data_IF_111936010479
#
_entry.id   IF_111936010479
#
_cell.length_a   1.000
_cell.length_b   1.000
_cell.length_c   1.000
_cell.angle_alpha   90.00
_cell.angle_beta   90.00
_cell.angle_gamma   90.00
#
_symmetry.space_group_name_H-M   'P 1'
#
loop_
_entity.id
_entity.type
_entity.pdbx_description
1 polymer ?
#
# COMPACT_ATOMS: atom_id res chain seq x y z
N UNK A 1 -0.23 16.93 3.33
CA UNK A 1 0.52 16.85 4.38
C UNK A 1 -0.07 16.47 5.61
N UNK A 2 0.36 15.05 6.30
CA UNK A 2 -0.78 14.32 7.41
C UNK A 2 0.18 15.02 8.46
N UNK A 3 -0.30 15.83 9.73
CA UNK A 3 -0.63 16.34 10.99
C UNK A 3 -0.03 14.86 11.70
N UNK A 4 0.97 15.29 12.80
CA UNK A 4 1.59 14.25 13.58
C UNK A 4 0.23 14.11 14.85
N UNK A 5 0.83 12.54 15.59
CA UNK A 5 -0.29 11.77 15.94
C UNK A 5 -0.35 12.61 17.59
N UNK A 6 0.89 13.43 18.06
CA UNK A 6 0.27 14.07 19.20
C UNK A 6 -0.02 15.17 18.79
N UNK A 7 0.30 16.30 18.09
CA UNK A 7 -0.65 16.88 17.56
C UNK A 7 -1.78 17.15 17.40
N UNK A 8 -2.26 16.19 16.86
CA UNK A 8 -4.19 15.66 16.94
C UNK A 8 -4.44 15.29 18.06
N UNK A 9 -3.94 14.76 19.03
CA UNK A 9 -4.35 14.60 20.64
C UNK A 9 -4.47 15.69 20.90
N UNK A 10 -3.33 16.42 21.41
CA UNK A 10 -3.23 17.63 22.03
C UNK A 10 -5.07 18.49 21.40
N UNK A 11 -5.22 18.94 20.07
CA UNK A 11 -6.10 19.21 19.66
C UNK A 11 -7.12 18.57 20.49
N UNK A 12 -7.67 17.33 20.07
CA UNK A 12 -9.14 17.06 20.43
C UNK A 12 -9.26 17.16 21.92
N UNK A 13 -8.13 17.03 22.93
CA UNK A 13 -8.39 16.97 24.02
C UNK A 13 -8.52 18.69 24.53
N UNK A 14 -8.02 19.62 23.82
CA UNK A 14 -8.45 20.68 23.90
C UNK A 14 -10.18 21.29 23.36
N UNK A 15 -10.28 20.55 22.30
CA UNK A 15 -11.70 20.32 21.79
C UNK A 15 -12.85 20.34 23.14
N UNK A 16 -12.42 18.98 23.76
CA UNK A 16 -13.54 18.51 24.43
C UNK A 16 -13.54 19.49 25.97
N UNK A 17 -12.52 20.09 25.95
CA UNK A 17 -12.29 21.13 27.27
C UNK A 17 -12.96 22.41 26.83
N UNK A 18 -12.32 22.50 25.39
CA UNK A 18 -13.05 24.68 25.12
C UNK A 18 -13.80 24.49 24.26
N UNK A 19 -14.21 23.46 23.75
CA UNK A 19 -15.12 23.78 22.41
C UNK A 19 -14.78 23.88 21.16
N UNK A 20 -15.58 24.05 19.86
CA UNK A 20 -15.44 23.84 18.62
C UNK A 20 -14.30 25.79 18.55
N UNK A 21 -14.87 26.69 18.59
CA UNK A 21 -14.58 28.44 18.00
C UNK A 21 -13.06 28.77 18.83
N UNK A 22 -13.24 28.42 20.29
CA UNK A 22 -11.78 28.36 20.75
C UNK A 22 -10.60 27.12 20.33
N UNK A 23 -10.96 26.24 19.68
CA UNK A 23 -10.18 25.22 19.09
C UNK A 23 -9.79 25.74 17.75
N UNK A 24 -10.09 26.15 16.86
CA UNK A 24 -10.20 26.62 15.79
C UNK A 24 -9.17 28.21 15.55
N UNK A 25 -9.89 28.55 16.73
CA UNK A 25 -8.75 29.67 16.27
C UNK A 25 -7.63 29.76 17.63
N UNK A 26 -6.50 29.01 17.97
CA UNK A 26 -6.03 28.90 19.08
C UNK A 26 -5.26 28.52 17.69
N UNK A 27 -5.30 26.70 17.43
CA UNK A 27 -4.44 26.59 16.35
C UNK A 27 -4.90 26.45 14.70
N UNK A 28 -5.35 27.48 14.52
CA UNK A 28 -5.34 27.77 13.11
C UNK A 28 -5.67 26.52 12.36
N UNK A 29 -6.94 26.29 12.54
CA UNK A 29 -7.34 24.81 12.18
C UNK A 29 -8.71 25.12 11.14
N UNK A 30 -8.65 24.21 10.01
CA UNK A 30 -10.37 24.08 9.32
C UNK A 30 -11.18 23.42 10.53
N UNK A 31 -12.79 23.59 10.21
CA UNK A 31 -13.35 22.96 10.85
C UNK A 31 -14.09 21.31 10.38
N UNK A 32 -13.19 21.26 8.98
CA UNK A 32 -13.44 19.94 8.54
C UNK A 32 -12.61 19.27 8.64
N UNK A 33 -11.09 19.74 8.82
CA UNK A 33 -9.94 19.03 9.70
C UNK A 33 -10.68 18.23 11.09
N UNK A 34 -10.44 19.30 11.75
CA UNK A 34 -11.58 18.85 13.23
C UNK A 34 -12.21 17.79 13.28
N UNK A 35 -13.24 18.22 12.55
CA UNK A 35 -14.48 17.27 12.13
C UNK A 35 -13.89 15.61 11.46
N UNK A 36 -13.01 15.88 10.84
CA UNK A 36 -12.59 14.76 10.14
C UNK A 36 -11.80 13.57 11.51
N UNK A 37 -11.08 14.08 12.14
CA UNK A 37 -9.99 13.98 13.41
C UNK A 37 -10.93 13.05 14.55
N UNK A 38 -12.25 13.76 14.64
CA UNK A 38 -13.61 13.04 15.45
C UNK A 38 -13.84 11.97 14.43
N UNK A 39 -14.33 12.32 13.67
CA UNK A 39 -14.89 10.91 12.57
C UNK A 39 -13.52 9.55 12.78
N UNK A 40 -12.64 10.04 12.30
CA UNK A 40 -11.09 9.14 12.73
C UNK A 40 -11.62 7.80 13.83
N UNK A 41 -11.31 9.05 15.03
CA UNK A 41 -11.09 8.32 16.17
C UNK A 41 -12.69 7.47 16.54
N UNK A 42 -13.70 7.75 15.96
CA UNK A 42 -14.81 7.34 16.47
C UNK A 42 -15.23 5.50 15.33
N UNK A 43 -14.31 5.19 13.98
CA UNK A 43 -14.28 4.75 12.90
C UNK A 43 -13.10 3.83 13.51
N UNK A 44 -12.11 4.42 13.83
CA UNK A 44 -10.49 3.22 14.14
C UNK A 44 -10.54 3.45 15.37
N UNK A 45 -10.58 4.24 15.84
CA UNK A 45 -9.87 4.35 17.83
C UNK A 45 -8.98 4.87 17.50
N UNK A 46 -7.78 4.73 16.61
CA UNK A 46 -6.65 5.30 16.71
C UNK A 46 -6.26 6.80 15.92
N UNK A 47 -5.73 7.67 16.26
CA UNK A 47 -5.56 9.22 15.59
C UNK A 47 -4.29 8.87 14.51
N UNK A 48 -3.61 7.68 14.26
CA UNK A 48 -3.13 7.59 13.12
C UNK A 48 -3.66 8.26 11.33
N UNK A 49 -1.77 8.45 11.12
CA UNK A 49 -2.55 8.88 9.71
C UNK A 49 -2.98 7.26 8.20
N UNK A 50 -3.96 7.54 7.81
CA UNK A 50 -4.38 6.58 7.05
C UNK A 50 -3.82 6.10 5.82
N UNK A 51 -2.84 5.09 5.42
CA UNK A 51 -1.81 4.56 4.88
C UNK A 51 -3.05 4.39 3.83
N UNK A 52 -2.59 5.27 2.59
CA UNK A 52 -3.00 5.03 0.99
C UNK A 52 -3.11 4.03 0.33
N UNK A 53 -3.87 3.03 0.35
CA UNK A 53 -3.83 2.26 -0.38
C UNK A 53 -4.51 2.17 -1.22
N UNK A 54 -3.06 2.37 -2.40
CA UNK A 54 -3.12 2.33 -4.09
C UNK A 54 -3.88 1.15 -4.72
N UNK A 55 -4.77 1.27 -5.98
CA UNK A 55 -5.38 0.11 -6.14
C UNK A 55 -4.09 -0.10 -7.42
N UNK A 56 -3.93 -1.33 -7.41
CA UNK A 56 -2.96 -2.30 -8.85
C UNK A 56 -3.99 -1.79 -10.28
N UNK A 57 -3.20 -1.10 -11.12
CA UNK A 57 -4.12 -0.87 -12.57
C UNK A 57 -4.24 -1.74 -13.76
N UNK A 58 -2.68 -2.36 -13.66
CA UNK A 58 -2.57 -3.52 -14.72
C UNK A 58 -2.19 -4.87 -14.00
N UNK A 59 -1.58 -5.22 -13.21
CA UNK A 59 -0.99 -6.39 -12.88
C UNK A 59 -1.29 -6.55 -11.28
N UNK A 60 -2.31 -7.84 -10.80
CA UNK A 60 -2.17 -7.74 -9.11
C UNK A 60 -1.04 -8.65 -9.05
N UNK A 61 0.05 -8.36 -7.99
CA UNK A 61 1.21 -8.61 -7.86
C UNK A 61 1.24 -9.91 -6.97
N UNK A 62 -0.14 -10.09 -6.17
CA UNK A 62 -0.26 -11.60 -5.17
C UNK A 62 -1.08 -12.41 -6.18
N UNK A 63 -1.62 -12.45 -7.23
CA UNK A 63 -2.12 -13.21 -7.80
C UNK A 63 -0.95 -13.61 -8.94
N UNK A 64 0.41 -12.92 -9.52
CA UNK A 64 1.31 -13.62 -9.52
C UNK A 64 2.22 -14.18 -8.61
N UNK A 65 2.29 -13.79 -7.94
CA UNK A 65 2.96 -14.53 -6.63
C UNK A 65 2.34 -16.21 -6.41
N UNK A 66 0.93 -15.78 -6.49
CA UNK A 66 0.37 -17.05 -6.78
C UNK A 66 0.76 -18.15 -7.53
N UNK A 67 0.52 -17.70 -9.09
CA UNK A 67 1.00 -18.14 -9.98
C UNK A 67 2.15 -18.46 -10.28
N UNK A 68 3.30 -17.94 -9.93
CA UNK A 68 4.76 -18.56 -9.50
C UNK A 68 5.00 -19.46 -8.53
N UNK A 69 4.47 -19.39 -7.73
CA UNK A 69 4.08 -20.59 -6.82
C UNK A 69 3.96 -22.05 -7.53
N UNK A 70 3.11 -22.24 -8.48
CA UNK A 70 2.58 -23.43 -8.68
C UNK A 70 4.12 -23.71 -9.75
N UNK A 71 4.21 -25.08 -9.58
CA UNK A 71 5.39 -25.56 -10.50
C UNK A 71 5.51 -26.09 -11.61
N UNK A 72 3.93 -25.88 -12.32
CA UNK A 72 3.63 -25.83 -13.63
C UNK A 72 4.16 -24.70 -14.28
N UNK A 73 4.42 -23.76 -13.90
CA UNK A 73 4.03 -22.47 -14.84
C UNK A 73 5.77 -21.88 -14.32
N UNK A 74 6.36 -22.35 -13.72
CA UNK A 74 7.83 -22.43 -13.68
C UNK A 74 8.69 -21.92 -14.90
N UNK A 75 8.53 -22.63 -15.99
CA UNK A 75 9.12 -22.87 -17.28
C UNK A 75 8.78 -21.56 -18.09
N UNK A 76 6.94 -21.70 -17.73
CA UNK A 76 6.34 -20.31 -19.02
C UNK A 76 7.11 -19.24 -19.28
N UNK A 77 7.27 -19.09 -20.43
CA UNK A 77 7.71 -17.26 -20.64
C UNK A 77 7.16 -16.43 -20.18
N UNK A 78 7.80 -15.23 -20.23
CA UNK A 78 6.98 -13.97 -20.19
C UNK A 78 6.03 -13.54 -20.86
N UNK A 79 6.37 -13.97 -22.30
CA UNK A 79 5.13 -14.05 -23.23
C UNK A 79 4.00 -14.85 -23.30
N UNK A 80 4.08 -15.73 -22.15
CA UNK A 80 2.88 -16.76 -21.92
C UNK A 80 2.32 -15.83 -20.77
N UNK A 81 2.82 -16.10 -19.85
CA UNK A 81 2.29 -15.18 -18.94
C UNK A 81 1.93 -13.95 -19.49
N UNK A 82 2.25 -12.97 -19.79
CA UNK A 82 1.61 -11.78 -20.36
C UNK A 82 0.29 -12.34 -21.48
N UNK A 83 0.19 -13.56 -22.20
CA UNK A 83 -0.84 -13.64 -22.05
C UNK A 83 -2.07 -14.38 -21.12
N UNK A 84 -1.46 -15.40 -20.57
CA UNK A 84 -2.48 -15.79 -19.38
C UNK A 84 -3.53 -14.27 -18.41
N UNK A 85 -2.69 -13.32 -18.05
CA UNK A 85 -2.66 -12.40 -17.48
C UNK A 85 -3.62 -10.98 -18.38
N UNK A 86 -3.69 -11.63 -19.53
CA UNK A 86 -4.20 -10.14 -20.59
C UNK A 86 -3.40 -8.99 -20.55
N UNK A 87 -1.67 -8.81 -19.96
CA UNK A 87 -0.80 -7.81 -19.59
C UNK A 87 0.20 -8.07 -21.08
N UNK A 88 1.06 -6.37 -20.85
CA UNK A 88 1.83 -6.30 -21.35
C UNK A 88 3.01 -6.98 -20.95
N UNK A 89 4.55 -7.83 -21.92
CA UNK A 89 5.35 -8.01 -21.19
C UNK A 89 5.94 -7.57 -20.59
N UNK A 90 6.25 -6.18 -20.49
CA UNK A 90 6.98 -5.16 -19.94
C UNK A 90 6.44 -4.77 -18.41
N UNK A 91 5.06 -4.74 -18.03
CA UNK A 91 4.20 -5.10 -16.68
C UNK A 91 4.76 -6.46 -15.82
N UNK A 92 4.65 -7.53 -16.32
CA UNK A 92 5.20 -9.01 -16.66
C UNK A 92 6.49 -8.78 -15.60
N UNK A 93 7.64 -8.31 -16.73
CA UNK A 93 8.69 -8.37 -16.29
C UNK A 93 8.69 -7.42 -14.52
N UNK A 94 8.63 -6.38 -15.45
CA UNK A 94 8.71 -5.08 -14.34
C UNK A 94 8.30 -5.76 -12.66
N UNK A 95 6.99 -6.37 -12.75
CA UNK A 95 6.35 -7.28 -11.56
C UNK A 95 7.24 -8.19 -11.10
N UNK A 96 7.68 -9.11 -11.68
CA UNK A 96 8.81 -10.36 -11.30
C UNK A 96 9.69 -9.85 -10.67
N UNK A 97 10.71 -8.03 -11.13
CA UNK A 97 11.64 -7.68 -10.64
C UNK A 97 11.42 -7.24 -9.27
N UNK A 98 10.18 -6.48 -9.01
CA UNK A 98 9.54 -6.23 -7.69
C UNK A 98 9.77 -7.03 -7.02
N UNK A 99 9.10 -8.69 -7.18
CA UNK A 99 8.62 -9.65 -6.38
C UNK A 99 10.17 -10.73 -5.69
N UNK A 100 11.25 -10.29 -6.71
CA UNK A 100 12.21 -10.64 -6.74
C UNK A 100 12.59 -12.29 -7.19
N UNK A 101 11.84 -12.51 -8.35
CA UNK A 101 12.16 -13.42 -9.41
C UNK A 101 13.17 -12.85 -10.41
N UNK A 102 13.95 -13.66 -10.33
CA UNK A 102 15.25 -13.57 -10.93
C UNK A 102 15.66 -14.81 -11.76
N UNK A 103 15.19 -14.83 -13.06
CA UNK A 103 15.75 -16.00 -13.72
C UNK A 103 17.18 -15.72 -14.57
N UNK A 104 18.36 -16.88 -13.25
CA UNK A 104 19.38 -17.21 -14.16
C UNK A 104 19.13 -17.91 -15.29
N UNK A 105 19.76 -17.50 -16.48
CA UNK A 105 19.99 -18.93 -17.75
C UNK A 105 20.76 -19.73 -16.92
N UNK A 106 20.55 -21.06 -15.92
CA UNK A 106 21.43 -21.97 -16.07
C UNK A 106 20.48 -23.58 -16.50
N UNK A 107 21.22 -24.25 -16.79
CA UNK A 107 20.69 -25.70 -17.37
C UNK A 107 19.38 -26.33 -16.50
N UNK A 108 20.05 -25.77 -15.24
CA UNK A 108 19.16 -26.96 -14.34
C UNK A 108 18.19 -25.75 -13.68
N UNK A 109 16.95 -26.18 -13.56
CA UNK A 109 15.88 -24.98 -12.97
C UNK A 109 15.40 -24.98 -11.82
N UNK A 110 16.43 -23.95 -10.98
CA UNK A 110 16.03 -24.05 -9.58
C UNK A 110 15.71 -22.24 -9.75
N UNK A 111 14.65 -22.44 -9.40
CA UNK A 111 13.71 -20.79 -8.80
C UNK A 111 14.08 -20.16 -7.94
N UNK A 112 15.69 -19.63 -7.78
CA UNK A 112 16.23 -18.71 -6.89
C UNK A 112 15.30 -17.36 -6.22
N UNK A 113 14.14 -17.62 -5.28
CA UNK A 113 13.55 -16.44 -5.24
C UNK A 113 14.81 -15.50 -4.05
N UNK A 114 15.07 -14.47 -4.41
CA UNK A 114 16.09 -13.19 -3.78
C UNK A 114 15.89 -13.19 -2.90
N UNK A 115 15.29 -13.15 -1.25
CA UNK A 115 14.86 -12.86 0.30
C UNK A 115 15.68 -11.18 -0.39
N UNK A 116 15.22 -9.58 -0.80
CA UNK A 116 15.94 -8.86 -0.48
C UNK A 116 15.59 -8.01 1.45
N UNK A 117 16.74 -7.50 1.91
CA UNK A 117 16.90 -7.45 2.65
C UNK A 117 15.89 -6.02 3.26
#
# INVERSE_FOLDING_TARGET
>A
MAYEKDYRKRILNFYYENGKTKTLFQFNISSSTLYGWIKLKKETGDLSSRTRKRKFKVLDPEKLDEYMKNPKNADKYIREISKDFGCEKETVRAALKKLGYTRKKNRQNTGSRTRKK
#
